data_IF_936158226556
#
_entry.id   IF_936158226556
#
_cell.length_a   1.000
_cell.length_b   1.000
_cell.length_c   1.000
_cell.angle_alpha   90.00
_cell.angle_beta   90.00
_cell.angle_gamma   90.00
#
_symmetry.space_group_name_H-M   'P 1'
#
loop_
_entity.id
_entity.type
_entity.pdbx_description
1 polymer ?
#
# COMPACT_ATOMS: atom_id res chain seq x y z
N UNK A 1 -24.01 -15.53 5.14
CA UNK A 1 -23.04 -14.44 5.65
C UNK A 1 -21.73 -15.06 5.31
N UNK A 2 -21.08 -14.48 4.66
CA UNK A 2 -19.54 -14.84 5.39
C UNK A 2 -19.02 -13.80 6.49
N UNK A 3 -18.62 -14.40 7.09
CA UNK A 3 -17.75 -13.98 8.14
C UNK A 3 -16.66 -13.02 7.90
N UNK A 4 -16.90 -11.62 8.39
CA UNK A 4 -15.72 -10.13 8.13
C UNK A 4 -14.38 -10.78 8.07
N UNK A 5 -13.67 -10.64 7.11
CA UNK A 5 -11.91 -10.64 7.44
C UNK A 5 -11.42 -10.33 8.33
N UNK A 6 -10.99 -11.32 9.19
CA UNK A 6 -10.53 -10.49 10.38
C UNK A 6 -9.53 -9.21 9.75
N UNK A 7 -9.07 -8.33 10.68
CA UNK A 7 -8.20 -7.42 11.42
C UNK A 7 -6.83 -8.17 12.02
N UNK A 8 -5.94 -8.79 11.36
CA UNK A 8 -4.57 -9.01 11.81
C UNK A 8 -3.87 -8.16 12.15
N UNK A 9 -3.35 -7.99 13.23
CA UNK A 9 -2.38 -6.83 13.69
C UNK A 9 -1.67 -7.79 15.56
N UNK A 10 -0.27 -8.26 15.18
CA UNK A 10 0.20 -8.10 16.53
C UNK A 10 0.04 -7.72 17.44
N UNK A 11 -0.21 -6.07 17.52
CA UNK A 11 -0.34 -5.48 18.95
C UNK A 11 -2.14 -5.83 19.21
N UNK A 12 -2.91 -6.10 18.34
CA UNK A 12 -3.92 -6.75 18.64
C UNK A 12 -4.24 -8.10 19.22
N UNK A 13 -3.50 -9.22 18.62
CA UNK A 13 -3.10 -10.37 19.22
C UNK A 13 -2.70 -10.50 20.26
N UNK A 14 -1.46 -9.54 20.99
CA UNK A 14 -0.88 -9.56 22.34
C UNK A 14 -1.32 -8.37 22.83
N UNK A 15 -2.38 -8.58 23.31
CA UNK A 15 -2.65 -6.85 24.12
C UNK A 15 -2.03 -6.50 25.12
N UNK A 16 -1.53 -7.92 25.59
CA UNK A 16 -0.89 -7.56 27.16
C UNK A 16 1.33 -7.51 27.11
N UNK A 17 1.67 -7.13 25.90
CA UNK A 17 2.82 -6.32 26.16
C UNK A 17 3.35 -5.43 26.20
N UNK A 18 4.01 -5.61 27.36
CA UNK A 18 4.16 -4.31 28.32
C UNK A 18 4.75 -2.88 27.08
N UNK A 19 4.20 -2.03 27.14
CA UNK A 19 5.16 -0.81 26.42
C UNK A 19 6.62 -0.30 27.15
N UNK A 20 6.67 0.01 26.34
CA UNK A 20 8.54 0.39 26.67
C UNK A 20 8.44 1.57 27.79
N UNK A 21 9.70 1.52 28.25
CA UNK A 21 9.17 3.14 29.49
C UNK A 21 9.55 4.02 28.43
N UNK A 22 9.12 5.27 28.64
CA UNK A 22 8.58 6.46 28.12
C UNK A 22 10.01 7.17 28.29
N UNK A 23 10.35 6.65 29.15
CA UNK A 23 12.06 7.38 29.46
C UNK A 23 13.00 7.75 28.38
N UNK A 24 13.15 6.28 28.21
CA UNK A 24 14.19 5.96 27.36
C UNK A 24 13.79 6.56 25.68
N UNK A 25 13.09 7.70 25.61
CA UNK A 25 12.91 8.78 24.59
C UNK A 25 14.01 9.44 25.00
N UNK A 26 14.10 10.19 26.12
CA UNK A 26 15.02 11.31 26.18
C UNK A 26 15.81 11.73 25.35
N UNK A 27 16.66 10.70 24.87
CA UNK A 27 17.90 11.03 24.17
C UNK A 27 17.64 11.41 22.53
N UNK A 28 16.60 10.38 22.21
CA UNK A 28 16.21 11.07 20.65
C UNK A 28 15.47 12.46 20.65
N UNK A 29 14.34 12.45 21.96
CA UNK A 29 13.38 13.80 21.85
C UNK A 29 14.79 14.97 21.82
N UNK A 30 15.71 14.75 23.09
CA UNK A 30 16.40 15.84 22.89
C UNK A 30 17.31 16.41 21.25
N UNK A 31 17.67 14.99 20.60
CA UNK A 31 18.23 14.79 19.44
C UNK A 31 16.91 15.73 18.59
N UNK A 32 16.12 15.28 18.47
CA UNK A 32 14.73 16.25 17.50
C UNK A 32 14.64 17.62 17.69
N UNK A 33 15.27 18.14 18.96
CA UNK A 33 15.19 19.95 19.19
C UNK A 33 16.09 20.47 18.99
N UNK A 34 17.51 19.64 18.60
CA UNK A 34 18.59 19.94 18.42
C UNK A 34 18.67 20.72 16.99
N UNK A 35 19.46 21.90 16.43
CA UNK A 35 18.98 22.43 15.12
C UNK A 35 20.11 21.22 14.10
N UNK A 36 21.53 21.18 14.75
CA UNK A 36 22.66 20.76 13.99
C UNK A 36 21.66 19.62 12.58
N UNK A 37 22.39 19.93 12.14
CA UNK A 37 21.79 18.73 10.71
C UNK A 37 21.96 17.17 11.02
N UNK A 38 21.23 16.52 10.02
CA UNK A 38 20.95 14.43 10.46
C UNK A 38 21.90 14.37 9.21
N UNK A 39 23.38 14.33 9.23
CA UNK A 39 24.23 13.49 7.90
C UNK A 39 24.00 12.24 8.20
N UNK A 40 24.27 11.38 8.74
CA UNK A 40 23.97 9.85 8.62
C UNK A 40 22.87 9.48 9.97
N UNK A 41 22.62 8.34 10.23
CA UNK A 41 21.92 7.58 10.56
C UNK A 41 22.06 7.70 12.07
N UNK A 42 21.24 7.80 13.16
CA UNK A 42 21.15 7.88 14.71
C UNK A 42 20.60 7.27 15.31
N UNK A 43 21.47 5.91 15.95
CA UNK A 43 20.02 5.15 16.67
C UNK A 43 20.13 5.67 18.21
N UNK A 44 19.22 5.25 18.74
CA UNK A 44 18.87 5.90 20.25
C UNK A 44 18.58 4.18 21.00
N UNK A 45 18.20 4.30 22.23
CA UNK A 45 17.46 3.26 22.77
C UNK A 45 16.35 3.15 22.31
N UNK A 46 15.17 3.78 21.90
CA UNK A 46 14.07 3.82 21.07
C UNK A 46 13.72 4.74 20.25
N UNK A 47 14.39 3.87 18.76
CA UNK A 47 14.10 4.48 17.43
C UNK A 47 15.44 4.74 17.23
N UNK A 48 14.93 5.68 15.76
CA UNK A 48 16.41 5.60 14.77
C UNK A 48 15.97 6.81 14.04
N UNK A 49 16.54 7.89 14.05
CA UNK A 49 16.40 9.14 13.13
C UNK A 49 17.98 9.15 11.98
N UNK A 50 17.06 9.16 10.86
CA UNK A 50 17.66 9.01 9.94
C UNK A 50 18.24 10.15 9.09
N UNK A 51 18.92 10.46 7.76
CA UNK A 51 19.81 11.68 7.29
C UNK A 51 18.56 11.90 6.29
N UNK A 52 17.61 11.02 5.64
CA UNK A 52 16.49 11.08 4.99
C UNK A 52 15.20 12.11 5.55
N UNK A 53 15.02 12.21 7.08
CA UNK A 53 14.63 12.57 8.30
C UNK A 53 13.52 12.10 8.35
N UNK A 54 14.06 10.70 8.20
CA UNK A 54 13.23 9.71 8.91
C UNK A 54 13.18 9.28 10.55
N UNK A 55 12.09 9.27 11.12
CA UNK A 55 11.61 8.94 12.41
C UNK A 55 11.54 7.74 12.91
N UNK A 56 12.14 6.63 12.75
CA UNK A 56 11.69 5.24 12.86
C UNK A 56 11.79 4.73 14.35
N UNK A 57 10.69 4.36 14.81
CA UNK A 57 9.82 3.70 16.16
C UNK A 57 9.39 2.54 15.80
N UNK A 58 9.11 1.97 14.24
CA UNK A 58 8.62 0.77 14.61
C UNK A 58 9.17 0.06 15.32
N UNK A 59 7.75 -0.93 16.04
CA UNK A 59 8.15 -2.51 16.96
C UNK A 59 8.78 -1.60 18.39
N UNK A 60 8.59 -0.75 18.64
CA UNK A 60 9.25 0.03 20.07
C UNK A 60 8.15 0.00 21.21
N UNK A 61 6.75 -0.87 20.51
CA UNK A 61 6.18 -0.57 22.21
C UNK A 61 5.79 0.70 22.73
N UNK A 62 5.65 1.65 22.07
CA UNK A 62 5.23 3.08 23.04
C UNK A 62 4.19 3.16 23.58
N UNK A 63 3.10 2.49 22.90
CA UNK A 63 1.89 3.36 24.30
C UNK A 63 1.65 4.35 23.30
N UNK A 64 0.31 4.60 24.22
CA UNK A 64 -0.23 5.91 24.02
C UNK A 64 0.98 6.70 24.60
N UNK A 65 1.26 6.57 25.58
CA UNK A 65 2.43 7.40 26.64
C UNK A 65 3.54 7.78 26.43
N UNK A 66 4.04 6.90 25.38
CA UNK A 66 5.42 7.11 24.49
C UNK A 66 4.73 8.32 23.23
N UNK A 67 3.18 7.49 22.28
CA UNK A 67 3.65 8.41 21.90
C UNK A 67 3.40 9.96 21.97
N UNK A 68 2.24 10.32 23.23
CA UNK A 68 2.27 11.62 23.48
C UNK A 68 3.77 12.80 24.34
N UNK A 69 4.42 11.57 24.28
CA UNK A 69 5.92 12.63 24.11
C UNK A 69 6.83 12.35 23.03
N UNK A 70 6.68 11.66 22.41
CA UNK A 70 7.27 11.68 20.79
C UNK A 70 6.56 12.66 19.94
N UNK A 71 4.97 12.64 19.55
CA UNK A 71 4.68 13.36 18.92
C UNK A 71 5.04 14.99 18.51
N UNK A 72 4.54 15.63 20.08
CA UNK A 72 4.85 16.56 20.12
C UNK A 72 5.99 17.46 19.38
N UNK A 73 7.48 16.68 19.66
CA UNK A 73 8.96 16.68 19.50
C UNK A 73 9.23 16.51 18.12
N UNK A 74 8.27 15.55 17.37
CA UNK A 74 8.71 15.18 16.24
C UNK A 74 7.99 16.24 15.03
N UNK A 75 6.59 16.38 15.14
CA UNK A 75 6.37 17.47 14.56
C UNK A 75 6.73 18.65 14.72
N UNK A 76 7.50 19.15 15.79
CA UNK A 76 8.10 20.55 15.75
C UNK A 76 9.59 20.46 15.32
N UNK A 77 10.06 18.84 15.19
CA UNK A 77 11.62 18.82 14.65
C UNK A 77 11.80 19.74 13.29
N UNK A 78 12.91 20.52 12.82
CA UNK A 78 13.43 20.49 11.17
C UNK A 78 13.86 19.23 10.44
N UNK A 79 14.03 18.38 11.13
CA UNK A 79 14.66 16.86 10.66
C UNK A 79 13.81 16.20 10.45
N UNK A 80 12.89 16.35 10.68
CA UNK A 80 11.35 14.80 10.84
C UNK A 80 10.71 15.33 9.83
N UNK A 81 10.71 14.25 8.75
CA UNK A 81 10.13 14.46 7.60
C UNK A 81 8.89 13.56 7.31
N UNK A 82 8.98 12.22 7.80
CA UNK A 82 8.65 11.08 8.12
C UNK A 82 8.54 10.32 9.32
N UNK A 83 7.64 10.10 9.64
CA UNK A 83 7.20 9.41 11.42
C UNK A 83 6.72 8.08 10.49
N UNK A 84 7.33 6.78 11.12
CA UNK A 84 7.32 5.56 11.13
C UNK A 84 7.01 5.15 12.64
N UNK A 85 5.60 4.87 12.66
CA UNK A 85 5.27 4.49 14.19
C UNK A 85 4.37 2.81 14.33
N UNK A 86 4.96 1.95 13.05
CA UNK A 86 4.55 1.06 12.94
C UNK A 86 4.47 -0.10 13.93
N UNK A 87 3.33 -0.78 14.53
CA UNK A 87 3.23 -1.99 15.53
C UNK A 87 4.08 -1.26 16.83
N UNK A 88 3.35 -0.11 17.22
CA UNK A 88 3.17 -0.02 18.87
C UNK A 88 2.13 0.45 19.54
N UNK A 89 1.12 -0.05 19.14
CA UNK A 89 -0.54 0.02 20.27
C UNK A 89 -0.83 1.77 20.63
N UNK A 90 -0.46 2.44 19.75
CA UNK A 90 -0.97 3.70 20.69
C UNK A 90 -2.05 4.25 20.80
N UNK A 91 -3.19 3.22 19.96
CA UNK A 91 -4.57 3.29 19.54
C UNK A 91 -4.94 4.57 19.38
N UNK A 92 -6.06 4.94 19.73
CA UNK A 92 -7.06 6.05 19.72
C UNK A 92 -7.01 7.57 20.26
N UNK A 93 -6.50 7.35 21.64
CA UNK A 93 -5.44 8.06 22.34
C UNK A 93 -4.35 8.70 21.85
N UNK A 94 -3.31 7.78 21.19
CA UNK A 94 -2.54 8.61 20.60
C UNK A 94 -2.75 9.01 19.07
N UNK A 95 -3.46 8.37 18.16
CA UNK A 95 -4.12 9.15 17.05
C UNK A 95 -4.29 10.29 17.50
N UNK A 96 -5.51 10.74 18.24
CA UNK A 96 -5.54 11.93 19.42
C UNK A 96 -4.97 13.10 19.45
N UNK A 97 -3.85 12.47 19.78
CA UNK A 97 -2.43 13.20 20.26
C UNK A 97 -1.86 13.65 18.90
N UNK A 98 -1.26 12.85 18.12
CA UNK A 98 -1.28 13.42 16.72
C UNK A 98 -2.10 13.67 16.22
N UNK A 99 -3.53 14.19 16.12
CA UNK A 99 -4.35 14.75 15.33
C UNK A 99 -4.35 16.16 16.00
N UNK A 100 -4.23 16.87 17.43
CA UNK A 100 -3.98 17.68 18.33
C UNK A 100 -2.53 18.68 17.70
N UNK A 101 -0.88 18.18 17.62
CA UNK A 101 0.20 17.95 17.05
C UNK A 101 0.15 18.53 15.72
N UNK A 102 -0.40 18.21 14.97
CA UNK A 102 -0.63 18.42 13.16
C UNK A 102 -1.24 19.93 13.21
N UNK A 103 -1.91 20.37 13.87
CA UNK A 103 -2.63 21.31 13.92
C UNK A 103 -1.80 22.80 14.29
N UNK A 104 -0.63 22.60 14.76
CA UNK A 104 0.30 23.63 14.88
C UNK A 104 1.25 24.07 13.86
N UNK A 105 0.86 23.37 12.91
CA UNK A 105 1.89 23.44 11.43
C UNK A 105 3.09 22.54 11.98
N UNK A 106 3.51 21.63 10.75
CA UNK A 106 4.45 20.81 11.07
C UNK A 106 5.60 20.09 9.59
N UNK A 107 6.28 19.91 9.08
CA UNK A 107 7.51 19.05 8.21
C UNK A 107 6.91 18.01 7.46
N UNK A 108 6.07 17.16 8.42
CA UNK A 108 5.62 15.69 8.32
C UNK A 108 4.96 15.53 6.70
N UNK A 109 5.41 14.65 5.70
CA UNK A 109 4.92 14.20 4.45
C UNK A 109 4.85 13.28 4.92
N UNK A 110 4.85 11.44 5.55
CA UNK A 110 4.51 10.72 4.97
C UNK A 110 4.13 10.34 7.06
N UNK A 111 2.52 9.46 7.18
CA UNK A 111 2.14 9.11 8.22
C UNK A 111 2.53 7.85 8.25
N UNK A 112 3.27 6.93 8.91
CA UNK A 112 3.18 5.46 8.88
C UNK A 112 2.86 4.82 9.87
N UNK A 113 1.17 4.78 10.07
CA UNK A 113 0.51 4.42 11.57
C UNK A 113 0.34 2.57 11.39
N UNK A 114 0.64 1.62 10.48
CA UNK A 114 0.62 0.83 10.77
C UNK A 114 0.65 -0.13 11.92
N UNK A 115 -0.47 -1.34 11.98
CA UNK A 115 -0.88 -2.10 13.11
C UNK A 115 -0.54 -1.22 14.46
N UNK A 116 -1.46 -0.27 15.01
CA UNK A 116 -1.55 0.52 15.66
C UNK A 116 -2.34 0.45 16.76
N UNK A 117 -3.83 -0.25 16.69
CA UNK A 117 -5.07 -0.24 17.31
C UNK A 117 -6.11 1.06 16.83
N UNK A 118 -5.48 1.77 16.21
CA UNK A 118 -6.40 2.78 15.49
C UNK A 118 -7.71 2.00 15.16
N UNK A 119 -8.92 2.46 15.97
CA UNK A 119 -10.67 2.59 15.64
C UNK A 119 -10.95 3.99 14.76
N UNK A 120 -12.50 3.84 14.77
CA UNK A 120 -13.31 4.60 14.06
C UNK A 120 -13.12 6.10 14.85
N UNK A 121 -12.88 5.94 16.60
CA UNK A 121 -12.56 7.24 17.14
C UNK A 121 -11.11 8.05 16.77
N UNK A 122 -10.10 7.42 16.56
CA UNK A 122 -8.78 7.93 16.49
C UNK A 122 -8.71 8.19 14.92
N UNK A 123 -9.43 7.50 14.01
CA UNK A 123 -9.55 8.09 12.69
C UNK A 123 -10.23 9.28 12.38
N UNK A 124 -11.12 9.51 13.23
CA UNK A 124 -12.50 10.48 12.82
C UNK A 124 -11.49 11.46 13.55
N UNK A 125 -10.67 11.60 14.54
CA UNK A 125 -9.80 12.78 15.40
C UNK A 125 -8.70 13.16 13.86
N UNK A 126 -7.92 12.26 13.72
CA UNK A 126 -6.68 12.14 12.35
C UNK A 126 -7.65 12.76 11.08
N UNK A 127 -9.26 12.31 10.77
CA UNK A 127 -9.71 13.25 9.76
C UNK A 127 -9.43 14.48 10.11
N UNK A 128 -10.58 14.71 11.16
CA UNK A 128 -10.55 16.30 11.77
C UNK A 128 -9.60 17.41 11.08
N UNK A 129 -8.37 16.58 12.00
CA UNK A 129 -6.99 17.17 11.41
C UNK A 129 -6.07 17.69 10.18
N UNK A 130 -6.40 16.45 9.28
CA UNK A 130 -5.94 16.41 8.03
C UNK A 130 -6.58 16.82 6.95
N UNK A 131 -8.07 17.28 7.41
CA UNK A 131 -8.64 17.99 5.97
C UNK A 131 -8.16 19.01 5.55
N UNK A 132 -8.07 19.71 5.93
CA UNK A 132 -7.27 21.18 5.71
C UNK A 132 -5.60 20.73 5.09
N UNK A 133 -4.97 20.05 5.96
CA UNK A 133 -3.41 19.73 6.38
C UNK A 133 -2.85 19.77 4.76
N UNK A 134 -2.34 20.30 4.20
CA UNK A 134 -1.55 20.78 2.88
C UNK A 134 -0.19 20.19 3.00
N UNK A 135 0.52 19.15 3.99
CA UNK A 135 1.86 18.77 3.99
C UNK A 135 1.72 17.16 3.86
N UNK A 136 0.80 16.63 4.36
CA UNK A 136 0.96 14.88 4.54
C UNK A 136 0.94 14.53 2.93
N UNK A 137 1.68 13.84 2.61
CA UNK A 137 1.36 13.09 1.11
C UNK A 137 0.60 11.61 1.18
N UNK A 138 1.07 10.84 2.29
CA UNK A 138 1.18 10.03 2.46
C UNK A 138 0.80 9.29 3.80
N UNK A 139 -0.47 8.37 3.91
CA UNK A 139 -1.03 8.20 4.86
C UNK A 139 -1.12 6.54 5.00
N UNK A 140 -0.45 5.51 5.98
CA UNK A 140 -0.09 4.52 6.12
C UNK A 140 -1.09 3.97 7.58
N UNK A 141 -2.21 3.39 7.03
CA UNK A 141 -2.84 2.72 8.56
C UNK A 141 -3.60 1.68 8.29
N UNK A 142 -2.35 0.54 7.52
CA UNK A 142 -2.69 -0.94 7.34
C UNK A 142 -3.08 -1.31 8.61
N UNK A 143 -3.91 -2.93 8.80
CA UNK A 143 -3.93 -3.36 10.01
C UNK A 143 -4.08 -2.98 11.18
N UNK A 144 -5.13 -1.93 11.26
CA UNK A 144 -5.64 -0.86 11.74
C UNK A 144 -7.06 -1.33 12.00
N UNK A 145 -8.44 -1.71 12.88
CA UNK A 145 -9.67 -1.89 12.74
C UNK A 145 -10.32 -0.28 12.64
N UNK A 146 -10.08 -0.22 11.38
CA UNK A 146 -11.14 1.40 11.44
C UNK A 146 -12.38 0.77 10.67
N UNK A 147 -12.58 -0.44 10.12
CA UNK A 147 -14.37 -0.42 9.77
C UNK A 147 -14.75 0.12 8.97
N UNK A 148 -15.94 -0.04 8.80
CA UNK A 148 -16.82 1.13 7.50
C UNK A 148 -16.90 1.76 8.36
N UNK A 149 -16.89 2.87 9.86
CA UNK A 149 -17.02 3.77 10.79
C UNK A 149 -15.80 4.20 10.50
N UNK A 150 -14.47 3.66 10.75
CA UNK A 150 -13.65 4.53 10.56
C UNK A 150 -13.10 5.03 8.62
N UNK A 151 -14.03 4.40 7.83
CA UNK A 151 -14.08 4.72 6.48
C UNK A 151 -14.90 6.03 6.34
N UNK A 152 -16.46 6.51 7.24
CA UNK A 152 -16.78 7.57 7.02
C UNK A 152 -15.93 8.66 7.45
N UNK A 153 -14.99 8.62 8.69
CA UNK A 153 -13.88 9.47 8.99
C UNK A 153 -12.64 9.93 7.55
N UNK A 154 -12.52 9.00 7.07
CA UNK A 154 -11.37 8.87 5.64
C UNK A 154 -12.27 9.64 4.36
N UNK A 155 -13.57 8.65 4.45
CA UNK A 155 -14.24 9.93 3.19
C UNK A 155 -14.53 11.26 3.58
N UNK A 156 -15.01 11.84 5.09
CA UNK A 156 -14.64 12.91 5.19
C UNK A 156 -13.19 13.68 5.00
N UNK A 157 -12.35 13.31 5.07
CA UNK A 157 -11.20 13.43 4.97
C UNK A 157 -10.53 14.02 3.73
N UNK A 158 -11.11 13.21 2.97
CA UNK A 158 -10.98 13.10 1.21
C UNK A 158 -11.55 14.21 0.60
N UNK A 159 -12.57 14.44 1.27
CA UNK A 159 -13.42 15.38 0.67
C UNK A 159 -12.72 16.93 0.41
N UNK A 160 -12.18 17.12 1.46
CA UNK A 160 -11.26 18.31 2.02
C UNK A 160 -10.21 18.43 1.16
N UNK A 161 -9.42 17.42 1.51
CA UNK A 161 -7.76 17.48 1.70
C UNK A 161 -7.50 17.07 0.16
N UNK A 162 -6.36 17.95 -0.56
CA UNK A 162 -5.91 17.88 -1.71
C UNK A 162 -4.55 17.41 -1.88
N UNK A 163 -4.16 17.46 -0.78
CA UNK A 163 -2.41 17.32 -0.85
C UNK A 163 -2.35 15.43 -0.67
N UNK A 164 -3.31 15.01 0.03
CA UNK A 164 -2.95 13.29 0.09
C UNK A 164 -3.17 12.15 -1.17
N UNK A 165 -1.93 11.79 -1.77
CA UNK A 165 -1.65 11.48 -2.83
C UNK A 165 -1.58 9.67 -2.43
N UNK A 166 -0.83 9.16 -1.31
CA UNK A 166 -0.83 7.91 -0.92
C UNK A 166 -1.90 7.49 0.12
N UNK A 167 -2.45 6.69 -0.20
CA UNK A 167 -3.66 6.04 1.10
C UNK A 167 -3.35 4.47 1.24
N UNK A 168 -3.02 4.26 2.47
CA UNK A 168 -2.78 2.73 2.57
C UNK A 168 -3.93 1.93 3.99
N UNK A 169 -4.85 1.16 3.43
CA UNK A 169 -5.89 1.03 4.22
C UNK A 169 -6.13 -1.08 4.02
N UNK A 170 -4.82 -1.56 3.66
CA UNK A 170 -4.76 -3.05 3.41
C UNK A 170 -5.10 -3.86 4.83
N UNK A 171 -5.93 -4.47 5.09
CA UNK A 171 -6.72 -5.25 6.68
C UNK A 171 -7.26 -4.38 7.55
N UNK A 172 -7.79 -3.50 7.08
CA UNK A 172 -8.66 -2.61 7.89
C UNK A 172 -9.80 -2.81 8.20
N UNK A 173 -10.59 -3.98 7.58
CA UNK A 173 -11.76 -3.93 7.41
C UNK A 173 -13.17 -3.07 7.56
N UNK A 174 -12.75 -2.23 6.34
CA UNK A 174 -13.56 -1.41 5.77
C UNK A 174 -14.87 -2.07 5.01
N UNK A 175 -14.17 -3.04 4.31
CA UNK A 175 -15.25 -4.05 3.21
C UNK A 175 -15.79 -2.94 2.23
N UNK A 176 -16.65 -3.58 1.27
CA UNK A 176 -16.94 -2.91 0.29
C UNK A 176 -17.65 -1.73 0.45
N UNK A 177 -18.69 -1.62 1.62
CA UNK A 177 -19.08 -0.38 2.22
C UNK A 177 -18.21 0.76 2.42
N UNK A 178 -17.27 0.20 2.96
CA UNK A 178 -16.26 1.49 3.05
C UNK A 178 -15.70 1.82 1.76
N UNK A 179 -15.55 0.80 0.97
CA UNK A 179 -14.63 1.55 -0.59
C UNK A 179 -16.14 2.21 -1.20
N UNK A 180 -17.03 2.23 -0.93
CA UNK A 180 -18.07 2.98 -1.66
C UNK A 180 -17.89 4.04 -1.38
N UNK A 181 -17.88 4.32 0.45
CA UNK A 181 -18.05 5.64 1.14
C UNK A 181 -16.38 6.46 0.64
N UNK A 182 -15.54 5.33 0.43
CA UNK A 182 -14.11 6.16 -0.33
C UNK A 182 -14.36 6.50 -1.69
N UNK A 183 -15.23 5.93 -2.50
CA UNK A 183 -15.23 6.31 -4.53
C UNK A 183 -15.97 7.48 -3.97
N UNK A 184 -17.33 7.54 -3.57
CA UNK A 184 -18.24 8.58 -3.72
C UNK A 184 -17.51 9.85 -3.31
N UNK A 185 -16.35 9.75 -1.93
CA UNK A 185 -15.69 11.35 -1.43
C UNK A 185 -14.60 11.39 -2.57
N UNK A 186 -13.94 10.44 -3.31
CA UNK A 186 -12.83 10.78 -4.26
C UNK A 186 -13.39 10.97 -5.14
N UNK A 187 -14.90 11.07 -6.28
CA UNK A 187 -15.47 11.50 -6.92
C UNK A 187 -15.65 13.17 -6.72
N UNK A 188 -15.65 13.74 -5.69
CA UNK A 188 -15.46 15.15 -5.31
C UNK A 188 -14.40 15.53 -5.34
N UNK A 189 -13.24 15.27 -5.08
CA UNK A 189 -11.79 15.42 -5.71
C UNK A 189 -11.41 16.38 -6.89
N UNK A 190 -11.08 17.33 -7.07
CA UNK A 190 -9.81 17.88 -7.87
C UNK A 190 -8.97 17.22 -8.39
N UNK A 191 -8.28 16.76 -7.45
CA UNK A 191 -6.54 16.35 -7.36
C UNK A 191 -6.98 14.38 -7.00
N UNK A 192 -6.92 13.97 -8.11
CA UNK A 192 -7.14 12.34 -7.93
C UNK A 192 -6.14 11.76 -6.88
N UNK A 193 -6.48 10.95 -5.62
CA UNK A 193 -5.95 9.90 -5.51
C UNK A 193 -4.91 9.21 -6.05
N UNK A 194 -3.49 9.33 -5.86
CA UNK A 194 -2.69 8.41 -6.73
C UNK A 194 -2.50 7.13 -6.74
N UNK A 195 -2.76 6.77 -5.17
CA UNK A 195 -2.04 5.43 -4.82
C UNK A 195 -3.37 4.96 -3.54
N UNK A 196 -3.58 3.47 -3.94
CA UNK A 196 -4.38 3.31 -2.52
C UNK A 196 -4.33 1.78 -2.61
N UNK A 197 -4.10 1.13 -1.74
CA UNK A 197 -3.63 -0.09 -1.30
C UNK A 197 -5.13 -0.60 -0.12
N UNK A 198 -5.82 -1.51 -0.27
CA UNK A 198 -7.19 -2.12 -0.30
C UNK A 198 -7.04 -3.65 0.08
N UNK A 199 -5.65 -3.90 0.16
CA UNK A 199 -5.35 -5.67 -0.08
C UNK A 199 -5.83 -6.24 1.50
N UNK A 200 -6.69 -7.26 1.22
CA UNK A 200 -7.04 -8.22 2.96
C UNK A 200 -8.53 -7.15 3.46
N UNK A 201 -9.24 -6.74 2.86
CA UNK A 201 -10.34 -6.15 3.43
C UNK A 201 -11.87 -7.27 2.70
N UNK A 202 -12.04 -8.11 2.33
CA UNK A 202 -13.14 -8.95 1.90
C UNK A 202 -13.76 -8.84 1.39
N UNK A 203 -13.16 -7.58 -0.03
CA UNK A 203 -14.27 -7.38 -1.00
C UNK A 203 -15.35 -7.88 -1.90
N UNK A 204 -14.18 -9.41 -2.41
CA UNK A 204 -15.51 -10.20 -3.08
C UNK A 204 -15.19 -9.94 -4.58
N UNK A 205 -15.75 -10.47 -5.44
CA UNK A 205 -15.70 -10.40 -6.66
C UNK A 205 -17.27 -8.80 -6.99
N UNK A 206 -18.24 -9.02 -5.98
CA UNK A 206 -19.32 -8.00 -5.86
C UNK A 206 -18.49 -6.84 -5.88
N UNK A 207 -17.56 -6.35 -5.12
CA UNK A 207 -17.01 -5.15 -5.57
C UNK A 207 -16.04 -4.76 -6.41
N UNK A 208 -15.83 -5.17 -7.46
CA UNK A 208 -15.34 -5.34 -8.33
C UNK A 208 -16.01 -3.76 -9.41
N UNK A 209 -17.27 -4.03 -9.53
CA UNK A 209 -17.63 -2.53 -10.27
C UNK A 209 -17.02 -1.16 -9.31
N UNK A 210 -17.31 -1.30 -7.97
CA UNK A 210 -16.48 0.19 -7.44
C UNK A 210 -14.92 0.07 -7.45
N UNK A 211 -14.48 -0.88 -7.85
CA UNK A 211 -12.84 -0.68 -7.60
C UNK A 211 -12.65 -0.29 -9.23
N UNK A 212 -13.31 -0.81 -9.90
CA UNK A 212 -13.04 -0.14 -12.01
C UNK A 212 -13.50 1.21 -11.57
N UNK A 213 -14.76 1.64 -11.00
CA UNK A 213 -15.17 3.06 -10.65
C UNK A 213 -13.68 3.79 -10.28
N UNK A 214 -13.03 3.36 -8.88
CA UNK A 214 -11.50 3.95 -8.71
C UNK A 214 -10.83 4.58 -9.44
N UNK A 215 -10.87 3.25 -10.79
CA UNK A 215 -9.72 3.85 -11.97
C UNK A 215 -10.33 4.62 -12.78
N UNK A 216 -11.64 4.53 -13.31
CA UNK A 216 -12.02 5.02 -14.40
C UNK A 216 -12.67 6.65 -14.09
N UNK A 217 -13.58 6.61 -12.96
CA UNK A 217 -14.13 8.19 -12.40
C UNK A 217 -13.31 8.40 -11.51
N UNK A 218 -12.98 8.18 -10.57
CA UNK A 218 -12.16 8.95 -9.47
C UNK A 218 -10.65 9.38 -9.70
N UNK A 219 -10.05 8.65 -10.97
CA UNK A 219 -8.96 8.49 -11.28
C UNK A 219 -7.27 8.06 -10.69
N UNK A 220 -7.60 6.91 -9.85
CA UNK A 220 -6.81 6.58 -9.12
C UNK A 220 -5.79 5.91 -10.05
N UNK A 221 -4.74 5.96 -10.03
CA UNK A 221 -3.62 4.92 -10.91
C UNK A 221 -2.80 4.37 -10.33
N UNK A 222 -2.91 4.00 -9.36
CA UNK A 222 -2.18 2.75 -8.15
C UNK A 222 -3.32 1.95 -7.39
N UNK A 223 -3.73 1.11 -8.03
CA UNK A 223 -4.72 -0.25 -7.33
C UNK A 223 -4.10 -1.23 -6.86
N UNK A 224 -3.90 -1.23 -5.71
CA UNK A 224 -3.12 -2.79 -4.83
C UNK A 224 -4.61 -3.08 -4.10
N UNK A 225 -5.01 -4.51 -5.05
CA UNK A 225 -5.86 -5.37 -3.86
C UNK A 225 -6.07 -6.38 -3.71
N UNK A 226 -4.34 -7.02 -3.49
CA UNK A 226 -4.44 -8.10 -3.18
C UNK A 226 -4.91 -9.01 -1.74
N UNK A 227 -5.39 -10.31 -1.88
CA UNK A 227 -5.66 -10.82 -1.19
C UNK A 227 -7.51 -10.32 -1.03
N UNK A 228 -8.52 -10.66 -2.20
CA UNK A 228 -9.48 -9.87 -2.06
C UNK A 228 -10.56 -10.89 -2.56
N UNK A 229 -10.22 -11.80 -2.75
CA UNK A 229 -11.38 -13.19 -3.49
C UNK A 229 -11.95 -12.20 -4.62
N UNK A 230 -11.81 -11.94 -5.62
CA UNK A 230 -12.09 -11.46 -6.48
C UNK A 230 -12.45 -11.72 -8.03
N UNK A 231 -11.94 -12.94 -7.93
CA UNK A 231 -11.89 -13.84 -9.21
C UNK A 231 -11.36 -13.29 -10.74
N UNK A 232 -11.80 -14.14 -11.88
CA UNK A 232 -11.46 -14.26 -12.96
C UNK A 232 -12.98 -12.83 -13.55
N UNK A 233 -13.89 -12.99 -12.77
CA UNK A 233 -14.79 -11.79 -12.77
C UNK A 233 -14.61 -10.36 -13.36
N UNK A 234 -13.66 -10.59 -11.46
CA UNK A 234 -13.01 -9.50 -10.89
C UNK A 234 -12.39 -8.51 -11.84
N UNK A 235 -11.12 -9.89 -12.16
CA UNK A 235 -9.86 -8.79 -13.10
C UNK A 235 -10.24 -9.07 -14.32
N UNK A 236 -11.52 -9.39 -14.95
CA UNK A 236 -12.15 -8.68 -15.97
C UNK A 236 -12.15 -6.94 -16.50
N UNK A 237 -13.57 -6.61 -15.11
CA UNK A 237 -13.69 -5.48 -15.00
C UNK A 237 -12.35 -4.51 -14.50
N UNK A 238 -11.42 -4.93 -13.88
CA UNK A 238 -10.14 -3.99 -13.87
C UNK A 238 -9.45 -4.11 -15.04
N UNK A 239 -9.75 -4.89 -15.90
CA UNK A 239 -9.19 -4.90 -17.26
C UNK A 239 -9.70 -3.80 -17.91
N UNK A 240 -11.52 -3.47 -18.07
CA UNK A 240 -11.90 -3.07 -18.52
C UNK A 240 -11.71 -1.52 -18.09
N UNK A 241 -11.75 -1.01 -16.86
CA UNK A 241 -11.15 -0.16 -16.71
C UNK A 241 -9.86 0.81 -16.93
N UNK A 242 -8.72 -0.13 -16.76
CA UNK A 242 -7.49 0.34 -17.69
C UNK A 242 -7.45 0.11 -18.48
N UNK A 243 -8.14 -0.31 -19.46
CA UNK A 243 -8.40 0.08 -21.09
C UNK A 243 -8.47 1.24 -21.51
N UNK A 244 -9.77 1.48 -20.43
CA UNK A 244 -10.69 2.84 -21.03
C UNK A 244 -9.74 4.16 -20.08
N UNK A 245 -8.95 3.95 -19.23
CA UNK A 245 -8.26 4.64 -18.63
C UNK A 245 -7.28 6.19 -19.32
N UNK A 246 -7.20 7.35 -18.62
CA UNK A 246 -6.37 8.19 -19.61
C UNK A 246 -5.19 8.24 -19.46
N UNK A 247 -4.58 7.66 -18.86
CA UNK A 247 -3.03 6.84 -18.08
C UNK A 247 -2.70 5.45 -18.06
N UNK A 248 -2.31 4.93 -18.49
CA UNK A 248 -1.89 3.39 -17.99
C UNK A 248 -1.64 3.24 -16.42
N UNK A 249 -2.21 2.26 -16.04
CA UNK A 249 -2.39 1.96 -14.57
C UNK A 249 -1.55 0.71 -14.07
N UNK A 250 -1.58 0.82 -12.70
CA UNK A 250 -1.00 0.07 -11.52
C UNK A 250 -1.77 -0.82 -11.19
N UNK A 251 -1.35 -2.09 -11.29
CA UNK A 251 -2.20 -3.05 -10.74
C UNK A 251 -1.65 -4.11 -9.75
N UNK A 252 -1.92 -4.17 -8.20
CA UNK A 252 -1.97 -5.29 -7.85
C UNK A 252 -2.72 -6.21 -6.95
N UNK A 253 -2.89 -7.18 -8.13
CA UNK A 253 -3.87 -8.27 -7.99
C UNK A 253 -3.65 -9.93 -7.38
N UNK A 254 -2.34 -9.66 -6.75
CA UNK A 254 -1.90 -10.97 -6.15
C UNK A 254 -3.03 -11.81 -5.15
N UNK A 255 -2.83 -12.97 -4.98
CA UNK A 255 -3.99 -13.73 -4.13
C UNK A 255 -5.51 -13.55 -4.41
N UNK A 256 -6.22 -13.47 -5.31
CA UNK A 256 -7.89 -13.37 -5.94
C UNK A 256 -8.43 -14.29 -6.47
N UNK A 257 -7.28 -15.22 -6.83
CA UNK A 257 -8.30 -16.76 -6.90
C UNK A 257 -8.69 -16.31 -8.83
N UNK A 258 -7.45 -15.66 -9.15
CA UNK A 258 -7.17 -14.94 -10.69
C UNK A 258 -6.56 -16.32 -11.55
N UNK A 259 -7.28 -17.42 -12.42
CA UNK A 259 -6.80 -17.95 -13.67
C UNK A 259 -7.10 -17.20 -14.90
N UNK A 260 -7.08 -18.59 -15.98
CA UNK A 260 -6.19 -18.19 -17.08
C UNK A 260 -7.27 -17.05 -17.94
N UNK A 261 -8.40 -17.46 -17.77
CA UNK A 261 -9.50 -16.10 -18.24
C UNK A 261 -9.56 -14.81 -17.69
N UNK A 262 -9.19 -14.78 -16.52
CA UNK A 262 -8.71 -13.45 -15.84
C UNK A 262 -7.84 -12.57 -16.44
N UNK A 263 -6.56 -13.44 -16.53
CA UNK A 263 -5.63 -12.95 -16.93
C UNK A 263 -5.35 -12.50 -18.77
N UNK A 264 -6.59 -13.71 -19.17
CA UNK A 264 -6.26 -13.33 -20.65
C UNK A 264 -7.41 -11.96 -20.71
N UNK A 265 -8.43 -10.98 -20.25
CA UNK A 265 -9.32 -10.36 -20.14
C UNK A 265 -7.86 -9.38 -19.52
N UNK A 266 -7.09 -9.59 -18.83
CA UNK A 266 -5.74 -8.43 -18.65
C UNK A 266 -4.68 -8.39 -19.26
N UNK A 267 -4.51 -8.93 -19.89
CA UNK A 267 -3.47 -9.18 -21.28
C UNK A 267 -4.53 -8.43 -22.36
N UNK A 268 -5.80 -8.53 -22.94
CA UNK A 268 -6.38 -7.81 -23.30
C UNK A 268 -6.38 -6.56 -23.26
N UNK A 269 -6.52 -5.84 -22.09
CA UNK A 269 -6.18 -4.63 -22.00
C UNK A 269 -4.84 -3.90 -21.30
N UNK A 270 -3.39 -4.98 -21.63
CA UNK A 270 -1.97 -4.46 -21.41
C UNK A 270 -1.49 -3.42 -21.71
N UNK A 271 -2.34 -2.84 -22.57
CA UNK A 271 -2.11 -1.38 -23.13
C UNK A 271 -2.64 0.10 -22.32
N UNK A 272 -3.29 -0.45 -21.54
CA UNK A 272 -3.61 0.13 -20.62
C UNK A 272 -3.25 0.19 -19.49
N UNK A 273 -1.91 -0.85 -19.48
CA UNK A 273 -1.24 -1.58 -17.89
C UNK A 273 0.33 -0.97 -17.92
N UNK A 274 0.56 -0.38 -16.48
CA UNK A 274 2.73 0.02 -16.76
C UNK A 274 3.15 -1.70 -16.07
N UNK A 275 1.85 -2.24 -14.69
CA UNK A 275 2.38 -2.66 -13.76
C UNK A 275 1.19 -3.53 -13.55
N UNK A 276 1.56 -4.78 -13.60
CA UNK A 276 0.72 -5.82 -13.16
C UNK A 276 1.29 -6.93 -12.19
N UNK A 277 0.80 -6.63 -11.01
CA UNK A 277 1.15 -7.80 -10.09
C UNK A 277 -0.17 -9.17 -9.79
N UNK A 278 0.33 -10.37 -10.39
CA UNK A 278 -0.54 -11.48 -10.52
C UNK A 278 -0.47 -12.47 -8.92
N UNK A 279 1.12 -11.93 -8.55
CA UNK A 279 1.85 -12.81 -7.59
C UNK A 279 1.34 -13.41 -6.39
N UNK A 280 1.90 -14.24 -5.54
CA UNK A 280 1.72 -14.86 -4.23
C UNK A 280 1.94 -13.06 -3.47
N UNK A 281 0.92 -12.93 -2.46
CA UNK A 281 1.30 -12.18 -1.58
C UNK A 281 1.54 -12.73 -0.20
N UNK A 282 2.13 -12.15 0.68
CA UNK A 282 2.51 -12.75 2.58
C UNK A 282 1.29 -13.01 2.70
N UNK A 283 -0.24 -12.13 2.49
CA UNK A 283 -1.38 -11.87 3.54
C UNK A 283 -2.02 -13.64 3.35
N UNK A 284 -1.58 -14.13 2.03
CA UNK A 284 -2.70 -14.93 1.45
C UNK A 284 -3.10 -16.03 2.22
N UNK A 285 -2.14 -16.75 2.83
CA UNK A 285 -2.43 -18.06 4.30
C UNK A 285 -3.15 -17.46 5.28
N UNK A 286 -2.89 -16.07 5.92
CA UNK A 286 -3.51 -15.54 6.99
C UNK A 286 -4.70 -14.95 7.29
N UNK A 287 -5.22 -14.64 5.67
CA UNK A 287 -6.22 -14.13 5.36
C UNK A 287 -6.99 -15.39 4.38
N UNK A 288 -6.61 -16.40 4.63
CA UNK A 288 -7.49 -17.83 3.44
C UNK A 288 -7.71 -17.23 2.08
N UNK A 289 -7.36 -16.04 1.59
CA UNK A 289 -7.30 -15.61 -0.08
C UNK A 289 -6.77 -17.00 -0.82
N UNK A 290 -8.08 -16.80 -1.76
CA UNK A 290 -7.24 -18.22 -2.85
C UNK A 290 -6.00 -17.31 -3.89
N UNK A 291 -5.19 -18.26 -3.85
CA UNK A 291 -3.89 -17.87 -4.67
C UNK A 291 -4.43 -17.94 -6.34
N UNK A 292 -3.61 -16.62 -7.29
CA UNK A 292 -3.91 -16.85 -8.49
C UNK A 292 -3.26 -18.16 -9.07
N UNK A 293 -3.61 -18.53 -10.06
CA UNK A 293 -3.43 -19.87 -10.54
C UNK A 293 -3.42 -19.29 -12.75
N UNK A 294 -3.17 -18.55 -13.00
CA UNK A 294 -3.18 -18.37 -14.62
C UNK A 294 -2.47 -19.24 -15.33
N UNK A 295 -1.10 -19.95 -15.04
CA UNK A 295 -0.50 -20.73 -15.66
C UNK A 295 0.16 -20.40 -16.82
N UNK A 296 0.17 -21.02 -17.59
CA UNK A 296 0.71 -21.23 -18.98
C UNK A 296 0.06 -20.55 -19.64
N UNK A 297 -1.28 -20.41 -19.94
CA UNK A 297 -2.45 -20.49 -20.47
C UNK A 297 -2.35 -18.52 -20.49
N UNK A 298 -2.01 -17.99 -19.34
CA UNK A 298 -2.83 -17.00 -19.12
C UNK A 298 -1.37 -15.80 -19.61
N UNK A 299 -0.09 -16.92 -19.30
CA UNK A 299 1.13 -16.47 -20.06
C UNK A 299 1.42 -16.29 -21.24
N UNK A 300 0.69 -17.13 -22.23
CA UNK A 300 0.31 -17.09 -23.85
C UNK A 300 0.21 -16.21 -24.02
N UNK A 301 -1.58 -15.91 -23.06
CA UNK A 301 -2.04 -14.53 -23.75
C UNK A 301 -1.43 -12.93 -23.02
N UNK A 302 -0.62 -13.41 -21.77
CA UNK A 302 -0.02 -12.16 -21.82
C UNK A 302 1.65 -11.55 -22.89
N UNK A 303 1.90 -12.82 -22.87
CA UNK A 303 3.09 -12.82 -24.18
C UNK A 303 2.70 -12.30 -25.74
N UNK A 304 1.74 -12.80 -26.01
CA UNK A 304 1.12 -12.13 -26.98
C UNK A 304 0.45 -10.80 -27.11
N UNK A 305 0.22 -10.32 -25.75
CA UNK A 305 -0.28 -8.57 -25.62
C UNK A 305 1.36 -7.83 -25.42
N UNK A 306 2.57 -8.24 -25.16
CA UNK A 306 3.38 -7.56 -24.59
C UNK A 306 4.15 -6.77 -25.81
N UNK A 307 4.18 -7.26 -27.10
CA UNK A 307 5.00 -6.41 -27.79
C UNK A 307 3.94 -5.00 -28.26
N UNK A 308 4.20 -3.75 -27.76
CA UNK A 308 4.02 -2.58 -28.04
C UNK A 308 3.04 -1.92 -26.36
N UNK A 309 2.95 -2.83 -25.34
CA UNK A 309 2.33 -2.54 -24.52
C UNK A 309 3.69 -1.62 -23.85
N UNK A 310 3.44 -0.98 -22.49
CA UNK A 310 3.46 -0.15 -21.99
C UNK A 310 4.35 -0.37 -20.38
N UNK A 311 3.77 -2.27 -20.35
CA UNK A 311 4.15 -2.49 -19.34
C UNK A 311 5.69 -2.98 -18.99
N UNK A 312 6.26 -2.23 -17.56
CA UNK A 312 7.17 -1.39 -16.84
C UNK A 312 7.51 -2.75 -15.83
N UNK A 313 6.49 -3.72 -15.40
CA UNK A 313 6.44 -4.31 -14.39
C UNK A 313 5.62 -5.72 -14.40
N UNK A 314 5.67 -6.76 -14.26
CA UNK A 314 5.09 -8.24 -14.28
C UNK A 314 5.65 -8.93 -13.33
N UNK A 315 4.56 -8.93 -12.58
CA UNK A 315 4.96 -9.90 -11.33
C UNK A 315 4.17 -11.60 -11.50
N UNK A 316 4.90 -12.66 -11.25
CA UNK A 316 4.06 -13.88 -11.73
C UNK A 316 4.61 -14.94 -10.89
N UNK A 317 5.48 -14.41 -9.77
CA UNK A 317 5.95 -15.76 -8.84
C UNK A 317 4.52 -16.47 -8.06
N UNK A 318 4.27 -17.71 -8.16
CA UNK A 318 3.75 -18.56 -7.60
C UNK A 318 1.96 -18.59 -8.12
N UNK A 319 2.44 -18.30 -9.45
CA UNK A 319 0.88 -18.04 -10.38
C UNK A 319 1.09 -19.84 -11.19
N UNK A 320 1.43 -20.75 -10.89
CA UNK A 320 1.51 -21.99 -11.75
C UNK A 320 2.14 -22.00 -12.83
N UNK A 321 2.86 -20.53 -13.28
CA UNK A 321 3.93 -20.27 -14.18
C UNK A 321 5.09 -21.86 -14.60
N UNK A 322 5.13 -21.97 -15.81
CA UNK A 322 5.88 -23.21 -15.97
C UNK A 322 7.08 -22.85 -17.17
N UNK A 323 8.21 -23.34 -17.08
CA UNK A 323 9.44 -23.12 -17.89
C UNK A 323 8.72 -23.03 -19.60
N UNK A 324 7.52 -23.71 -20.46
CA UNK A 324 6.85 -23.09 -21.45
C UNK A 324 6.17 -22.07 -21.17
N UNK A 325 5.64 -21.22 -20.56
CA UNK A 325 4.52 -20.02 -20.57
C UNK A 325 5.79 -19.05 -19.84
N UNK A 326 6.98 -19.60 -19.26
CA UNK A 326 8.18 -18.48 -19.12
C UNK A 326 8.95 -18.14 -20.24
N UNK A 327 9.03 -19.44 -21.18
CA UNK A 327 9.87 -19.16 -22.30
C UNK A 327 9.11 -18.13 -23.60
N UNK A 328 7.52 -18.64 -23.46
CA UNK A 328 7.16 -17.37 -24.38
C UNK A 328 7.11 -16.55 -24.10
N UNK A 329 6.79 -15.55 -23.16
CA UNK A 329 7.11 -14.50 -22.21
C UNK A 329 8.43 -14.11 -22.96
N UNK A 330 9.30 -14.59 -22.50
CA UNK A 330 11.15 -14.42 -22.96
C UNK A 330 10.94 -14.02 -24.38
N UNK A 331 10.20 -15.08 -25.28
CA UNK A 331 10.66 -15.16 -26.48
C UNK A 331 9.47 -13.37 -27.12
N UNK A 332 8.48 -13.37 -26.29
CA UNK A 332 7.71 -12.12 -26.83
C UNK A 332 7.90 -10.88 -26.08
N UNK A 333 9.21 -10.80 -25.47
CA UNK A 333 9.89 -9.37 -24.88
C UNK A 333 10.32 -8.62 -26.15
N UNK A 334 10.02 -7.57 -26.90
CA UNK A 334 10.68 -7.05 -27.60
C UNK A 334 12.01 -5.91 -27.17
N UNK A 335 13.41 -5.58 -28.16
CA UNK A 335 14.42 -5.11 -28.31
C UNK A 335 13.94 -3.85 -27.71
N UNK A 336 13.15 -3.36 -27.69
CA UNK A 336 12.96 -1.82 -27.30
C UNK A 336 11.36 -1.70 -26.10
N UNK A 337 11.66 -2.72 -25.21
CA UNK A 337 10.75 -3.18 -24.65
C UNK A 337 11.05 -2.28 -22.80
N UNK A 338 9.52 -1.45 -22.29
CA UNK A 338 9.60 -0.68 -21.91
C UNK A 338 10.18 -1.74 -20.77
N UNK A 339 9.86 -2.61 -19.92
CA UNK A 339 10.04 -3.79 -18.95
C UNK A 339 11.40 -3.82 -18.51
N UNK A 340 10.81 -3.70 -16.94
CA UNK A 340 12.02 -3.29 -15.92
C UNK A 340 12.36 -4.19 -15.16
N UNK A 341 11.07 -4.83 -14.82
CA UNK A 341 10.76 -6.40 -13.88
C UNK A 341 9.90 -7.22 -14.49
N UNK A 342 10.61 -8.95 -14.23
CA UNK A 342 9.76 -9.84 -14.25
C UNK A 342 10.13 -10.95 -13.07
N UNK A 343 8.64 -10.51 -12.19
CA UNK A 343 8.89 -11.53 -10.96
C UNK A 343 8.76 -13.27 -11.58
N UNK A 344 9.76 -14.54 -11.22
CA UNK A 344 9.77 -15.31 -11.93
C UNK A 344 9.95 -16.30 -10.77
N UNK A 345 9.04 -17.49 -10.33
CA UNK A 345 8.56 -18.37 -9.20
C UNK A 345 10.10 -19.12 -9.18
N UNK A 346 10.39 -19.52 -7.82
CA UNK A 346 11.22 -20.61 -7.90
C UNK A 346 11.89 -21.51 -8.55
N UNK A 347 10.50 -22.09 -8.74
CA UNK A 347 10.88 -23.50 -9.98
C UNK A 347 11.61 -23.57 -11.19
N UNK A 348 11.63 -22.49 -11.44
CA UNK A 348 12.15 -22.05 -13.23
C UNK A 348 13.23 -21.79 -13.19
N UNK A 349 13.95 -22.42 -14.57
CA UNK A 349 15.19 -22.80 -14.72
C UNK A 349 16.01 -21.45 -14.25
N UNK A 350 17.24 -21.49 -13.74
CA UNK A 350 18.53 -19.66 -13.61
C UNK A 350 18.42 -19.65 -14.80
N UNK A 351 18.72 -20.09 -16.27
CA UNK A 351 19.01 -19.63 -17.49
C UNK A 351 18.06 -18.74 -17.76
N UNK A 352 16.25 -19.03 -18.01
CA UNK A 352 15.63 -18.78 -17.76
C UNK A 352 15.34 -17.08 -17.58
N UNK A 353 16.10 -16.76 -16.47
CA UNK A 353 15.32 -16.27 -15.26
C UNK A 353 16.68 -14.90 -15.77
N UNK A 354 17.93 -15.39 -15.92
CA UNK A 354 18.93 -14.76 -16.32
C UNK A 354 18.84 -13.89 -17.93
N UNK A 355 17.89 -14.56 -18.48
CA UNK A 355 17.71 -14.31 -20.03
C UNK A 355 16.84 -13.09 -19.68
N UNK A 356 16.09 -13.24 -19.11
CA UNK A 356 15.02 -11.93 -18.73
C UNK A 356 16.11 -10.81 -18.20
N UNK A 357 16.64 -11.29 -17.11
CA UNK A 357 17.66 -9.98 -16.88
C UNK A 357 18.61 -9.48 -17.56
N UNK A 358 18.93 -10.05 -18.76
CA UNK A 358 19.31 -9.71 -20.20
C UNK A 358 18.68 -8.51 -21.35
N UNK A 359 17.49 -8.92 -21.11
CA UNK A 359 16.31 -8.08 -21.99
C UNK A 359 15.99 -6.50 -21.36
N UNK A 360 16.02 -6.82 -19.68
CA UNK A 360 15.18 -5.83 -18.50
C UNK A 360 15.67 -4.51 -19.04
N UNK A 361 15.05 -3.54 -18.96
CA UNK A 361 15.70 -2.05 -18.83
C UNK A 361 16.10 -2.25 -17.49
N UNK A 362 16.64 -0.83 -16.71
CA UNK A 362 16.95 -0.76 -15.28
C UNK A 362 16.05 0.07 -14.63
N UNK A 363 15.66 -0.43 -13.65
CA UNK A 363 14.41 -0.13 -12.75
C UNK A 363 14.20 0.93 -12.04
N UNK A 364 13.56 2.03 -12.33
CA UNK A 364 13.07 3.28 -11.95
C UNK A 364 13.24 3.06 -10.14
N UNK A 365 13.54 4.50 -10.03
CA UNK A 365 13.37 4.55 -8.18
C UNK A 365 12.11 4.66 -8.01
N UNK A 366 11.38 3.65 -7.00
CA UNK A 366 10.30 3.89 -6.26
C UNK A 366 9.86 5.29 -5.95
N UNK A 367 8.51 5.56 -6.33
CA UNK A 367 8.24 6.37 -5.61
C UNK A 367 8.43 7.58 -4.10
N UNK A 368 8.84 8.66 -4.03
CA UNK A 368 9.61 8.81 -2.40
C UNK A 368 8.22 8.37 -1.24
N UNK A 369 7.02 8.47 -1.44
CA UNK A 369 6.13 8.09 -0.43
C UNK A 369 6.59 6.23 -0.41
N UNK A 370 6.79 5.79 -1.29
CA UNK A 370 7.04 4.23 -1.65
C UNK A 370 8.21 4.18 -0.78
N UNK A 371 9.50 4.52 -1.03
CA UNK A 371 10.59 4.48 -0.43
C UNK A 371 10.91 5.25 1.18
N UNK A 372 10.24 6.28 1.85
CA UNK A 372 9.90 6.54 2.75
C UNK A 372 9.53 5.25 3.52
N UNK A 373 9.22 4.58 3.64
CA UNK A 373 8.29 3.56 3.94
C UNK A 373 9.14 1.98 3.47
N UNK A 374 10.07 1.94 2.81
CA UNK A 374 10.94 0.81 2.29
C UNK A 374 11.72 0.32 3.50
N UNK A 375 11.80 1.04 4.59
CA UNK A 375 12.98 0.36 5.70
C UNK A 375 11.71 -0.96 6.20
N UNK A 376 10.16 -0.86 6.51
CA UNK A 376 9.38 -1.33 7.32
C UNK A 376 8.66 -2.58 6.25
N UNK A 377 9.35 -2.64 4.94
CA UNK A 377 9.03 -3.97 4.29
C UNK A 377 10.13 -4.87 4.00
N UNK A 378 11.46 -4.68 4.55
CA UNK A 378 12.24 -5.54 4.73
C UNK A 378 12.44 -6.95 5.61
#
# INVERSE_FOLDING_TARGET
MTQPTPVRCPAIEHPDLPPADPAALGPLLARLAADRPVETDETFPLGTLRADGRVDLCKQGLGPDGAARLLPAAAASAHAAHLLLGTNAIGDAGARTLAATLAGGHGLHTLYLGCNRIGPDGMSALAGSLADDTTVRALWLKRNPLFADGARGLAALLRRNTALRTLDLVNTGIGADGVRLLLDALLEREQPLERLFLGGNGLGAAAAPLLAALIREAGVRELYVPANHLGDQGAALLADAADGSAHPVRLGLGGNGIGAAGARSLADALGGIEALDLGRTMSERSLEAPGNHPGDEGAYALAAALPGSPLRRLELRHTGLTGRGAKSLLAAVPADSPLEYVGLGPGLPRRVKRSFGERLRPARAAHPDLRAIGSVYR
#
